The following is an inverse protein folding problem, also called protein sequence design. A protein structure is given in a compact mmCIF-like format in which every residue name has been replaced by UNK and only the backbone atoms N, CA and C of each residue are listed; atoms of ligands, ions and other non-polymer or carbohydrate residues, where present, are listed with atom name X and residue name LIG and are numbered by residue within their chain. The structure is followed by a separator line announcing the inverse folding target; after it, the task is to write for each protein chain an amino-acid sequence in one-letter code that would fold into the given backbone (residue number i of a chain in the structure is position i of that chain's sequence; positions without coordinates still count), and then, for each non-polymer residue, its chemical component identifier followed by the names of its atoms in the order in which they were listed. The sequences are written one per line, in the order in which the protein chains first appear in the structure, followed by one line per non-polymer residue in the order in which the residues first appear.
data_IF_975803302576
#
_entry.id   IF_975803302576
#
_cell.length_a   1.000
_cell.length_b   1.000
_cell.length_c   1.000
_cell.angle_alpha   90.00
_cell.angle_beta   90.00
_cell.angle_gamma   90.00
#
_symmetry.space_group_name_H-M   'P 1'
#
loop_
_entity.id
_entity.type
_entity.pdbx_description
1 polymer ?
#
# COMPACT_ATOMS: atom_id res chain seq x y z
N UNK A 1 15.13 -13.26 22.11
CA UNK A 1 15.14 -11.95 21.32
C UNK A 1 13.63 -12.34 20.67
N UNK A 2 13.39 -13.29 19.93
CA UNK A 2 11.85 -12.72 18.83
C UNK A 2 10.85 -13.20 20.02
N UNK A 3 11.03 -14.52 20.76
CA UNK A 3 10.43 -14.70 22.20
C UNK A 3 9.55 -13.79 22.87
N UNK A 4 10.38 -12.45 23.06
CA UNK A 4 10.35 -11.61 23.89
C UNK A 4 9.28 -10.41 23.31
N UNK A 5 9.20 -10.35 21.89
CA UNK A 5 7.97 -9.66 21.02
C UNK A 5 7.19 -10.27 20.18
N UNK A 6 7.45 -11.25 19.78
CA UNK A 6 6.05 -12.36 18.91
C UNK A 6 5.36 -13.42 19.83
N UNK A 7 4.34 -13.45 19.72
CA UNK A 7 3.57 -14.84 20.66
C UNK A 7 4.30 -15.82 19.81
N UNK A 8 4.39 -17.15 20.64
CA UNK A 8 5.69 -18.32 20.13
C UNK A 8 6.16 -18.34 18.95
N UNK A 9 6.78 -17.56 18.39
CA UNK A 9 8.07 -17.02 17.16
C UNK A 9 7.84 -18.16 16.03
N UNK A 10 8.15 -19.74 16.77
CA UNK A 10 8.56 -20.34 15.44
C UNK A 10 7.24 -20.73 14.83
N UNK A 11 5.90 -20.95 15.54
CA UNK A 11 4.02 -21.23 15.20
C UNK A 11 3.72 -19.69 14.13
N UNK A 12 4.54 -18.32 14.72
CA UNK A 12 3.80 -17.19 14.38
C UNK A 12 4.65 -16.97 12.99
N UNK A 13 5.74 -17.06 12.70
CA UNK A 13 6.24 -17.06 11.69
C UNK A 13 5.91 -17.69 10.75
N UNK A 14 5.66 -19.23 10.95
CA UNK A 14 5.45 -19.96 10.29
C UNK A 14 4.09 -19.92 9.74
N UNK A 15 2.69 -19.61 10.84
CA UNK A 15 1.77 -19.08 10.40
C UNK A 15 1.35 -18.14 9.51
N UNK A 16 2.42 -16.65 9.54
CA UNK A 16 2.26 -15.83 8.87
C UNK A 16 2.63 -16.05 7.45
N UNK A 17 3.82 -16.75 7.24
CA UNK A 17 3.69 -16.93 6.05
C UNK A 17 3.09 -18.22 5.21
N UNK A 18 2.29 -18.99 5.87
CA UNK A 18 1.63 -19.57 5.28
C UNK A 18 0.53 -18.87 4.86
N UNK A 19 -0.21 -18.09 6.16
CA UNK A 19 -1.24 -17.04 5.92
C UNK A 19 -1.14 -16.25 4.97
N UNK A 20 0.22 -15.39 4.57
CA UNK A 20 0.29 -14.66 3.21
C UNK A 20 0.13 -15.38 2.24
N UNK A 21 1.06 -16.24 2.23
CA UNK A 21 0.45 -16.91 1.03
C UNK A 21 -0.46 -17.22 0.33
N UNK A 22 -1.67 -17.72 1.71
CA UNK A 22 -2.76 -18.12 1.15
C UNK A 22 -3.91 -17.02 1.08
N UNK A 23 -3.14 -15.66 1.25
CA UNK A 23 -3.50 -14.42 0.78
C UNK A 23 -3.50 -13.32 -0.23
N UNK A 24 -2.39 -14.34 -1.08
CA UNK A 24 -1.53 -13.85 -2.00
C UNK A 24 -2.15 -14.86 -3.27
N UNK A 25 -2.43 -16.01 -2.84
CA UNK A 25 -2.78 -16.65 -4.39
C UNK A 25 -4.73 -16.79 -3.96
N UNK A 26 -5.12 -16.35 -2.90
CA UNK A 26 -6.64 -15.55 -2.67
C UNK A 26 -6.83 -15.12 -4.02
N UNK A 27 -6.29 -13.90 -3.51
CA UNK A 27 -6.40 -12.32 -4.43
C UNK A 27 -5.65 -12.77 -5.76
N UNK A 28 -5.13 -13.44 -6.35
CA UNK A 28 -4.98 -13.74 -7.40
C UNK A 28 -5.81 -14.77 -8.12
N UNK A 29 -6.64 -15.78 -7.75
CA UNK A 29 -7.34 -16.71 -7.93
C UNK A 29 -8.75 -16.26 -8.22
N UNK A 30 -9.08 -14.93 -7.38
CA UNK A 30 -10.46 -14.94 -7.57
C UNK A 30 -10.91 -13.59 -6.44
N UNK A 31 -9.67 -13.14 -4.99
CA UNK A 31 -9.81 -12.08 -4.49
C UNK A 31 -9.95 -11.02 -5.19
N UNK A 32 -9.73 -10.62 -6.09
CA UNK A 32 -9.22 -9.45 -7.26
C UNK A 32 -10.84 -9.12 -7.23
N UNK A 33 -11.51 -10.02 -8.12
CA UNK A 33 -12.58 -9.93 -8.94
C UNK A 33 -13.92 -10.03 -7.83
N UNK A 34 -13.44 -10.28 -6.30
CA UNK A 34 -14.82 -9.96 -5.46
C UNK A 34 -15.18 -8.74 -4.97
N UNK A 35 -14.12 -8.03 -5.61
CA UNK A 35 -14.42 -6.28 -5.34
C UNK A 35 -15.47 -6.31 -6.10
N UNK A 36 -16.17 -6.62 -7.46
CA UNK A 36 -17.35 -6.22 -8.12
C UNK A 36 -18.63 -6.57 -7.43
N UNK A 37 -18.60 -7.58 -5.98
CA UNK A 37 -19.35 -7.56 -5.51
C UNK A 37 -20.30 -7.23 -4.21
N UNK A 38 -18.81 -6.36 -4.53
CA UNK A 38 -19.27 -4.88 -2.77
C UNK A 38 -19.66 -3.43 -3.45
N UNK A 39 -19.40 -3.73 -4.84
CA UNK A 39 -18.88 -2.33 -5.84
C UNK A 39 -18.19 -2.25 -6.00
N UNK A 40 -17.21 -2.34 -5.95
CA UNK A 40 -15.41 -2.39 -5.91
C UNK A 40 -14.46 -3.36 -6.75
N UNK A 41 -15.19 -3.36 -8.18
CA UNK A 41 -14.78 -3.77 -9.29
C UNK A 41 -13.25 -3.72 -9.94
N UNK A 42 -12.33 -4.41 -10.34
CA UNK A 42 -11.23 -4.82 -10.65
C UNK A 42 -11.58 -3.42 -11.67
N UNK A 43 -10.33 -2.91 -12.40
CA UNK A 43 -10.59 -2.27 -13.54
C UNK A 43 -10.71 -2.79 -15.07
N UNK A 44 -11.61 -2.20 -15.82
CA UNK A 44 -11.83 -3.14 -17.43
C UNK A 44 -11.00 -3.34 -17.97
N UNK A 45 -10.70 -4.05 -18.61
CA UNK A 45 -9.15 -4.52 -19.39
C UNK A 45 -9.25 -3.69 -20.81
N UNK A 46 -8.13 -3.19 -20.58
CA UNK A 46 -7.85 -1.82 -21.43
C UNK A 46 -8.33 -0.91 -21.13
N UNK A 47 -8.68 -0.34 -20.29
CA UNK A 47 -8.77 0.89 -19.39
C UNK A 47 -7.71 1.45 -19.45
N UNK A 48 -7.03 2.97 -19.64
CA UNK A 48 -5.88 3.60 -19.60
C UNK A 48 -5.79 3.96 -18.25
N UNK A 49 -4.41 3.62 -17.73
CA UNK A 49 -4.32 4.55 -16.06
C UNK A 49 -5.07 5.40 -15.96
N UNK A 50 -5.65 5.92 -15.03
CA UNK A 50 -5.83 7.10 -14.03
C UNK A 50 -5.21 7.72 -13.55
N UNK A 51 -4.45 8.88 -14.61
CA UNK A 51 -3.65 9.63 -13.69
C UNK A 51 -3.37 10.51 -12.47
N UNK A 52 -2.50 10.98 -12.06
CA UNK A 52 -2.49 11.26 -10.94
C UNK A 52 -2.97 11.01 -9.53
N UNK A 53 -3.20 11.91 -8.89
CA UNK A 53 -3.47 11.28 -6.87
C UNK A 53 -4.70 10.47 -7.15
N UNK A 54 -5.90 10.88 -7.86
CA UNK A 54 -6.78 10.08 -8.36
C UNK A 54 -6.49 8.24 -8.20
N UNK A 55 -6.03 7.75 -8.45
CA UNK A 55 -5.50 6.50 -8.80
C UNK A 55 -5.47 5.66 -7.47
N UNK A 56 -4.93 6.33 -6.40
CA UNK A 56 -5.20 5.95 -4.90
C UNK A 56 -6.46 5.88 -4.28
N UNK A 57 -7.24 6.59 -5.09
CA UNK A 57 -8.76 6.66 -4.56
C UNK A 57 -9.82 5.70 -5.51
N UNK A 58 -8.95 5.08 -6.59
CA UNK A 58 -9.84 4.15 -7.55
C UNK A 58 -11.00 2.76 -6.74
N UNK A 59 -11.74 2.33 -7.33
CA UNK A 59 -12.58 0.98 -6.89
C UNK A 59 -11.49 -0.21 -6.72
N UNK A 60 -10.50 -0.33 -7.60
CA UNK A 60 -9.62 -1.66 -7.06
C UNK A 60 -8.38 -1.29 -5.66
N UNK A 61 -7.93 0.33 -5.79
CA UNK A 61 -7.34 0.36 -4.62
C UNK A 61 -8.01 0.30 -3.37
N UNK A 62 -9.29 0.82 -3.57
CA UNK A 62 -9.55 1.06 -2.18
C UNK A 62 -10.41 -0.63 -1.88
N UNK A 63 -10.86 -1.92 -2.85
CA UNK A 63 -10.82 -3.06 -2.54
C UNK A 63 -9.94 -3.78 -2.36
N UNK A 64 -8.54 -3.09 -2.62
CA UNK A 64 -7.08 -4.04 -1.95
C UNK A 64 -7.10 -3.20 -0.50
N UNK A 65 -7.77 -2.23 0.25
CA UNK A 65 -7.14 -1.97 1.37
C UNK A 65 -8.42 -2.41 2.27
N UNK A 66 -9.63 -2.51 1.57
CA UNK A 66 -10.29 -3.24 2.72
C UNK A 66 -9.78 -5.26 2.53
N UNK A 67 -9.26 -5.43 1.72
CA UNK A 67 -8.96 -6.78 1.42
C UNK A 67 -7.43 -7.24 2.47
N UNK A 68 -6.93 -6.24 2.94
CA UNK A 68 -5.56 -5.95 3.61
C UNK A 68 -5.92 -5.79 4.87
N UNK A 69 -6.82 -5.19 4.76
CA UNK A 69 -6.85 -4.71 6.54
C UNK A 69 -8.19 -6.17 7.04
N UNK A 70 -8.79 -6.38 6.26
CA UNK A 70 -9.53 -8.16 6.58
C UNK A 70 -8.82 -9.34 7.15
N UNK A 71 -7.30 -9.40 6.17
CA UNK A 71 -6.34 -10.36 6.43
C UNK A 71 -5.72 -9.85 7.61
N UNK A 72 -5.38 -8.77 8.02
CA UNK A 72 -4.72 -8.03 8.85
C UNK A 72 -5.61 -8.63 10.21
N UNK A 73 -6.46 -8.15 10.33
CA UNK A 73 -7.69 -8.12 11.04
C UNK A 73 -8.13 -9.70 11.90
N UNK A 74 -8.05 -10.47 10.87
CA UNK A 74 -8.13 -12.02 10.95
C UNK A 74 -7.16 -12.30 11.60
N UNK A 75 -5.85 -12.12 11.00
CA UNK A 75 -4.58 -12.97 11.58
C UNK A 75 -4.33 -12.74 13.03
N UNK A 76 -4.68 -10.76 13.22
CA UNK A 76 -4.60 -10.49 14.58
C UNK A 76 -5.68 -10.97 15.48
N UNK A 77 -6.42 -11.52 15.36
CA UNK A 77 -7.77 -11.54 15.96
C UNK A 77 -7.52 -13.21 16.25
N UNK A 78 -7.00 -14.19 15.23
CA UNK A 78 -6.56 -15.94 15.59
C UNK A 78 -5.18 -15.38 16.53
N UNK A 79 -4.21 -14.59 16.74
CA UNK A 79 -3.36 -14.41 17.85
C UNK A 79 -3.59 -14.30 18.62
N UNK A 80 -4.81 -12.70 18.95
CA UNK A 80 -5.19 -12.42 20.46
C UNK A 80 -5.90 -13.28 21.35
N UNK A 81 -6.64 -14.40 20.36
CA UNK A 81 -7.26 -15.29 21.42
C UNK A 81 -6.54 -16.60 21.67
N UNK A 82 -5.81 -17.50 20.68
CA UNK A 82 -4.98 -18.46 20.79
C UNK A 82 -3.73 -17.97 21.33
N UNK A 83 -2.66 -16.82 22.00
CA UNK A 83 -1.65 -16.74 22.43
C UNK A 83 -1.59 -15.02 22.88
N UNK A 84 -2.26 -14.79 23.62
CA UNK A 84 -2.20 -13.41 24.04
C UNK A 84 -1.10 -12.66 24.52
N UNK A 85 -0.46 -12.09 23.94
CA UNK A 85 0.64 -11.08 24.54
C UNK A 85 1.23 -9.94 24.35
N UNK A 86 1.62 -9.37 25.12
CA UNK A 86 1.51 -7.77 25.50
C UNK A 86 2.05 -7.06 24.18
N UNK A 87 3.11 -7.46 23.53
CA UNK A 87 3.34 -6.56 22.28
C UNK A 87 2.88 -7.03 20.88
N UNK A 88 1.90 -7.43 20.59
CA UNK A 88 1.05 -8.25 20.26
C UNK A 88 0.38 -7.43 18.59
N UNK A 89 0.31 -5.63 19.35
CA UNK A 89 -0.23 -4.41 18.75
C UNK A 89 0.88 -4.09 17.59
N UNK A 90 2.29 -4.20 18.61
CA UNK A 90 3.31 -3.32 18.11
C UNK A 90 3.78 -4.80 16.77
N UNK A 91 4.29 -6.18 17.73
CA UNK A 91 5.09 -7.28 16.26
C UNK A 91 3.53 -7.31 15.46
N UNK A 92 2.52 -7.43 15.47
CA UNK A 92 1.72 -7.47 13.73
C UNK A 92 0.76 -6.36 13.82
N UNK A 93 0.41 -5.69 14.05
CA UNK A 93 -0.25 -4.42 13.25
C UNK A 93 0.68 -3.70 12.69
N UNK A 94 1.90 -2.95 13.71
CA UNK A 94 2.79 -2.44 13.02
C UNK A 94 3.80 -2.96 12.04
N UNK A 95 3.74 -4.22 12.21
CA UNK A 95 4.63 -4.67 11.04
C UNK A 95 3.64 -4.80 9.86
N UNK A 96 2.19 -4.92 9.85
CA UNK A 96 1.34 -5.05 8.90
C UNK A 96 1.11 -3.36 8.26
N UNK A 97 1.15 -2.47 9.13
CA UNK A 97 1.56 -0.88 9.26
C UNK A 97 2.43 -0.90 8.02
N UNK A 98 3.93 -1.40 8.60
CA UNK A 98 4.93 -1.32 7.70
C UNK A 98 4.79 -1.80 6.45
N UNK A 99 4.64 -2.82 6.28
CA UNK A 99 4.26 -3.66 5.20
C UNK A 99 3.37 -3.04 3.88
N UNK A 100 2.32 -2.65 4.67
CA UNK A 100 1.38 -1.47 3.58
C UNK A 100 1.92 -0.23 3.20
N UNK A 101 2.87 0.61 4.00
CA UNK A 101 3.25 1.28 3.59
C UNK A 101 4.41 0.87 2.17
N UNK A 102 5.14 -0.09 2.92
CA UNK A 102 6.14 -0.86 1.57
C UNK A 102 5.63 -0.83 -0.41
N UNK A 103 4.05 -1.57 0.27
CA UNK A 103 3.00 -1.89 -0.77
C UNK A 103 2.64 -0.37 -1.51
N UNK A 104 2.36 0.83 -0.77
CA UNK A 104 1.69 2.00 -1.11
C UNK A 104 3.10 2.76 -2.10
N UNK A 105 4.35 2.70 -1.07
CA UNK A 105 5.74 3.42 -2.10
C UNK A 105 5.57 2.80 -3.57
N UNK A 106 5.40 1.63 -4.00
CA UNK A 106 5.45 1.26 -5.00
C UNK A 106 4.49 1.19 -5.69
N UNK A 107 3.27 1.67 -5.52
CA UNK A 107 2.10 2.38 -6.25
C UNK A 107 2.10 3.43 -6.02
N UNK A 108 2.79 4.07 -5.77
CA UNK A 108 2.97 5.88 -5.97
C UNK A 108 4.18 6.02 -7.19
N UNK A 109 4.79 5.22 -6.85
CA UNK A 109 6.23 4.57 -8.29
C UNK A 109 5.23 4.63 -9.67
N UNK A 110 4.56 3.66 -9.15
CA UNK A 110 3.67 3.01 -10.64
C UNK A 110 3.00 4.47 -11.06
N UNK A 111 2.11 5.14 -10.41
CA UNK A 111 1.33 6.27 -10.01
C UNK A 111 1.90 7.41 -10.93
N UNK A 112 3.40 7.61 -10.58
CA UNK A 112 4.50 8.41 -11.58
C UNK A 112 5.40 7.47 -12.79
N UNK A 113 5.07 6.77 -13.09
CA UNK A 113 5.62 6.45 -13.99
C UNK A 113 4.49 6.53 -15.43
N UNK A 114 2.90 6.25 -14.75
CA UNK A 114 2.06 6.22 -15.38
C UNK A 114 1.59 7.79 -15.99
N UNK A 115 2.22 8.98 -15.56
CA UNK A 115 1.64 10.21 -16.10
C UNK A 115 3.11 10.47 -16.46
N UNK A 116 4.40 9.81 -16.54
CA UNK A 116 5.42 10.55 -17.16
C UNK A 116 4.93 10.37 -18.63
N UNK A 117 4.31 9.47 -19.17
CA UNK A 117 4.05 8.96 -20.62
C UNK A 117 3.58 10.22 -21.30
N UNK A 118 2.18 10.07 -21.02
CA UNK A 118 1.44 11.27 -21.20
C UNK A 118 1.86 12.64 -20.63
N UNK A 119 2.27 12.97 -20.30
CA UNK A 119 2.64 14.63 -19.48
C UNK A 119 3.86 14.94 -20.91
N UNK A 120 4.85 14.27 -20.79
CA UNK A 120 6.32 14.29 -21.78
C UNK A 120 5.77 14.15 -23.23
N UNK A 121 4.59 13.32 -23.48
CA UNK A 121 3.95 13.82 -25.18
C UNK A 121 3.31 14.66 -25.11
N UNK A 122 2.76 15.21 -24.33
CA UNK A 122 2.07 16.70 -24.09
C UNK A 122 3.54 17.91 -24.32
N UNK A 123 4.36 18.08 -23.62
CA UNK A 123 5.28 18.57 -24.05
C UNK A 123 5.98 19.42 -25.34
N UNK A 124 6.06 17.58 -25.55
CA UNK A 124 6.22 17.41 -27.14
C UNK A 124 5.50 18.14 -28.13
N UNK A 125 4.61 17.88 -28.08
CA UNK A 125 3.21 18.20 -28.45
C UNK A 125 3.48 19.91 -28.64
N UNK A 126 3.90 20.22 -27.74
CA UNK A 126 3.66 21.80 -27.62
C UNK A 126 4.76 22.25 -28.01
N UNK A 127 5.95 21.81 -27.76
CA UNK A 127 7.70 22.15 -28.85
C UNK A 127 7.33 22.34 -30.17
N UNK A 128 6.58 20.83 -30.27
CA UNK A 128 6.54 21.25 -32.24
C UNK A 128 5.28 21.60 -32.65
N UNK A 129 4.35 22.57 -32.04
CA UNK A 129 3.27 23.66 -32.49
C UNK A 129 2.13 22.59 -32.48
N UNK A 130 2.03 21.51 -32.57
CA UNK A 130 1.05 20.10 -33.01
C UNK A 130 -0.05 20.26 -32.03
N UNK A 131 -0.12 20.51 -30.42
CA UNK A 131 -0.93 20.61 -29.99
C UNK A 131 -1.16 21.73 -29.08
N UNK A 132 -2.35 22.24 -29.41
CA UNK A 132 -2.28 23.49 -28.85
C UNK A 132 -2.86 23.78 -27.23
N UNK A 133 -2.81 24.29 -26.75
CA UNK A 133 -2.35 24.37 -25.46
C UNK A 133 -2.97 25.92 -24.53
N UNK A 134 -3.31 25.87 -23.01
CA UNK A 134 -3.60 26.79 -22.13
C UNK A 134 -1.91 26.42 -21.09
N UNK A 135 -2.01 28.07 -20.19
CA UNK A 135 -1.23 27.67 -19.23
C UNK A 135 -2.09 26.96 -18.43
N UNK A 136 -2.97 26.58 -17.91
CA UNK A 136 -3.93 25.94 -16.95
C UNK A 136 -3.46 24.17 -17.58
N UNK A 137 -3.45 23.74 -18.47
CA UNK A 137 -3.68 22.61 -18.67
C UNK A 137 -2.06 22.50 -18.14
N UNK A 138 -1.11 22.76 -19.02
CA UNK A 138 0.31 22.83 -18.45
C UNK A 138 0.17 22.49 -16.44
N UNK A 139 -0.21 23.49 -16.54
CA UNK A 139 0.53 23.88 -14.36
C UNK A 139 -0.57 22.08 -14.07
N UNK A 140 -1.85 21.94 -14.80
CA UNK A 140 -2.69 21.03 -13.99
C UNK A 140 -1.91 19.52 -14.03
N UNK A 141 -1.35 19.21 -15.48
CA UNK A 141 -0.06 18.36 -15.59
C UNK A 141 0.59 17.95 -14.50
N UNK A 142 1.43 19.40 -14.48
CA UNK A 142 2.43 19.25 -13.43
C UNK A 142 2.45 18.97 -11.92
N UNK A 143 1.16 19.62 -11.42
CA UNK A 143 -0.10 19.50 -10.64
C UNK A 143 -0.16 17.73 -10.13
N UNK A 144 -0.24 17.11 -10.83
CA UNK A 144 -0.96 15.50 -10.90
C UNK A 144 0.57 14.86 -10.52
N UNK A 145 2.02 15.49 -10.95
CA UNK A 145 2.85 14.71 -10.44
C UNK A 145 3.21 15.50 -9.21
N UNK A 146 2.89 16.89 -8.75
CA UNK A 146 3.45 17.34 -7.80
C UNK A 146 3.00 16.58 -6.28
N UNK A 147 1.45 16.89 -6.61
CA UNK A 147 0.68 15.72 -5.18
C UNK A 147 1.15 14.45 -5.37
N UNK A 148 1.70 13.84 -6.25
CA UNK A 148 1.74 12.32 -5.85
C UNK A 148 3.53 12.39 -5.38
N UNK A 149 4.06 13.24 -5.45
CA UNK A 149 5.07 13.07 -5.14
C UNK A 149 5.13 13.65 -3.08
N UNK A 150 4.38 14.85 -2.96
CA UNK A 150 3.75 14.94 -1.84
C UNK A 150 3.39 13.94 -0.79
N UNK A 151 2.49 13.29 -1.63
CA UNK A 151 1.79 12.19 -0.71
C UNK A 151 2.78 11.04 -0.42
N UNK A 152 3.66 10.81 -1.14
CA UNK A 152 4.99 9.34 -1.31
C UNK A 152 5.99 10.31 -0.23
N UNK A 153 6.22 11.21 0.33
CA UNK A 153 7.70 12.35 0.87
C UNK A 153 6.87 11.69 1.96
N UNK A 154 5.68 11.98 2.25
CA UNK A 154 4.65 12.29 3.99
C UNK A 154 4.78 10.62 4.47
N UNK A 155 4.60 9.89 2.90
CA UNK A 155 4.14 8.22 3.73
C UNK A 155 5.49 7.58 3.75
N UNK A 156 6.63 8.04 3.63
CA UNK A 156 8.18 7.84 4.10
C UNK A 156 8.65 8.65 4.94
N UNK A 157 8.34 10.04 5.02
CA UNK A 157 8.91 10.40 6.72
C UNK A 157 7.81 9.71 7.87
N UNK A 158 6.18 9.58 7.76
CA UNK A 158 5.51 8.89 8.55
C UNK A 158 6.24 7.36 9.04
N UNK A 159 6.44 6.05 7.48
CA UNK A 159 6.99 4.93 7.59
C UNK A 159 8.48 4.83 8.30
N UNK A 160 9.58 6.19 8.34
CA UNK A 160 10.70 6.25 8.58
C UNK A 160 10.40 6.37 10.52
N UNK A 161 9.48 6.80 10.51
CA UNK A 161 8.69 7.22 12.31
C UNK A 161 8.60 6.01 12.78
N UNK A 162 7.68 5.55 12.20
CA UNK A 162 7.01 4.26 12.50
C UNK A 162 7.81 2.89 12.91
N UNK A 163 8.98 2.62 11.42
CA UNK A 163 10.03 1.65 11.77
C UNK A 163 10.68 2.11 12.81
N UNK A 164 11.33 3.26 12.91
CA UNK A 164 12.28 3.88 14.75
C UNK A 164 11.38 3.49 15.57
N UNK A 165 10.04 3.82 15.74
CA UNK A 165 9.50 3.02 17.26
C UNK A 165 9.35 1.89 17.28
N UNK A 166 8.78 1.21 15.84
CA UNK A 166 8.62 0.04 16.21
C UNK A 166 10.39 -0.58 17.12
N UNK A 167 10.88 -0.40 16.03
CA UNK A 167 12.32 -0.73 16.42
C UNK A 167 12.86 -0.58 18.08
N UNK A 168 12.56 0.16 18.26
CA UNK A 168 12.60 1.08 20.06
C UNK A 168 11.61 -0.15 20.47
N UNK A 169 10.66 -0.27 20.59
CA UNK A 169 9.81 -1.32 21.39
C UNK A 169 10.47 -2.45 21.12
N UNK A 170 10.70 -3.50 20.40
CA UNK A 170 11.56 -4.38 20.29
C UNK A 170 12.68 -4.36 20.95
N UNK A 171 13.28 -3.43 21.11
CA UNK A 171 14.71 -3.19 22.26
C UNK A 171 14.20 -3.36 23.75
N UNK A 172 13.12 -2.63 23.36
CA UNK A 172 11.82 -2.37 25.28
C UNK A 172 11.92 -3.99 26.05
N UNK A 173 11.58 -4.41 24.47
CA UNK A 173 11.01 -5.95 24.78
C UNK A 173 11.65 -6.72 24.82
N UNK A 174 12.89 -6.65 24.40
CA UNK A 174 13.95 -7.84 25.20
C UNK A 174 14.84 -7.57 26.23
N UNK A 175 14.74 -6.52 26.89
CA UNK A 175 15.39 -5.70 27.97
C UNK A 175 14.27 -6.11 29.28
N UNK A 176 13.05 -6.22 29.03
CA UNK A 176 12.56 -7.02 30.13
C UNK A 176 12.09 -8.21 29.90
#
# INVERSE_FOLDING_TARGET
MFVSFFPQPKLFFTSAAVWSLAAILFWFFGGEQLGAVFGLPPAAAGTPPIIGIAVLWSKPFLWFYLYFVACVVIFYAFWSWYAPHPWQNWSILMTAVILFFIYFNVQISVAVNNWYGPFFDYVQGLMSGTTPSTNIEFYKGLADFSWLALVGMNVQVVNAFIVSHWIFRWRTAMND
#
